data_IF_513644582430
#
_entry.id   IF_513644582430
#
_cell.length_a   1.000
_cell.length_b   1.000
_cell.length_c   1.000
_cell.angle_alpha   90.00
_cell.angle_beta   90.00
_cell.angle_gamma   90.00
#
_symmetry.space_group_name_H-M   'P 1'
#
loop_
_entity.id
_entity.type
_entity.pdbx_description
1 polymer ?
#
# COMPACT_ATOMS: atom_id res chain seq x y z
N UNK A 1 -36.33 -62.43 42.06
CA UNK A 1 -35.95 -62.43 40.09
C UNK A 1 -34.40 -61.26 40.45
N UNK A 2 -33.41 -61.97 40.39
CA UNK A 2 -32.27 -61.33 39.58
C UNK A 2 -30.94 -62.40 40.01
N UNK A 3 -31.00 -63.18 38.29
CA UNK A 3 -29.87 -64.07 38.16
C UNK A 3 -29.50 -63.77 36.77
N UNK A 4 -28.27 -63.00 36.71
CA UNK A 4 -27.73 -63.32 34.93
C UNK A 4 -25.96 -63.33 35.01
N UNK A 5 -25.25 -63.66 35.27
CA UNK A 5 -24.10 -64.39 34.60
C UNK A 5 -23.33 -63.97 33.64
N UNK A 6 -22.10 -63.58 34.45
CA UNK A 6 -20.89 -64.24 33.94
C UNK A 6 -19.60 -63.76 33.43
N UNK A 7 -18.30 -64.06 33.32
CA UNK A 7 -17.31 -63.90 34.23
C UNK A 7 -16.19 -63.01 33.81
N UNK A 8 -15.19 -62.39 34.89
CA UNK A 8 -13.52 -62.35 34.68
C UNK A 8 -13.00 -61.38 33.49
N UNK A 9 -12.61 -59.88 34.01
CA UNK A 9 -11.52 -58.93 33.83
C UNK A 9 -10.25 -59.50 34.20
N UNK A 10 -10.25 -60.07 35.37
CA UNK A 10 -9.07 -59.76 36.69
C UNK A 10 -7.55 -60.65 36.59
N UNK A 11 -7.42 -61.42 35.88
CA UNK A 11 -6.70 -62.05 35.39
C UNK A 11 -5.68 -61.61 34.30
N UNK A 12 -5.87 -60.45 33.36
CA UNK A 12 -5.07 -60.21 32.06
C UNK A 12 -4.64 -58.65 32.26
N UNK A 13 -4.39 -58.04 33.79
CA UNK A 13 -4.01 -56.70 33.99
C UNK A 13 -2.58 -56.62 34.75
N UNK A 14 -2.21 -57.90 35.23
CA UNK A 14 -1.55 -57.52 36.68
C UNK A 14 -0.21 -57.63 35.43
N UNK A 15 -0.14 -58.09 34.57
CA UNK A 15 1.28 -58.28 33.70
C UNK A 15 1.50 -57.28 33.14
N UNK A 16 0.69 -56.12 32.59
CA UNK A 16 1.09 -54.29 32.27
C UNK A 16 1.82 -53.78 33.67
N UNK A 17 1.76 -54.17 34.31
CA UNK A 17 1.69 -52.83 36.18
C UNK A 17 3.58 -52.99 35.75
N UNK A 18 4.13 -53.96 35.79
CA UNK A 18 5.29 -53.57 36.34
C UNK A 18 6.08 -53.95 35.11
N UNK A 19 5.96 -53.09 33.79
CA UNK A 19 7.01 -52.40 32.63
C UNK A 19 7.03 -51.16 32.72
N UNK A 20 7.73 -50.63 33.07
CA UNK A 20 7.68 -49.01 33.08
C UNK A 20 7.57 -47.86 33.74
N UNK A 21 7.38 -48.13 35.11
CA UNK A 21 7.62 -47.51 36.57
C UNK A 21 9.44 -46.94 36.20
N UNK A 22 9.85 -46.53 35.35
CA UNK A 22 10.93 -46.09 35.13
C UNK A 22 11.12 -45.66 33.89
N UNK A 23 11.85 -44.01 34.14
CA UNK A 23 11.63 -43.05 33.64
C UNK A 23 10.93 -42.03 33.22
N UNK A 24 10.96 -41.05 32.68
CA UNK A 24 11.76 -39.81 33.93
C UNK A 24 11.10 -39.05 33.97
N UNK A 25 11.07 -37.68 34.92
CA UNK A 25 10.83 -36.52 35.58
C UNK A 25 10.85 -35.90 34.28
N UNK A 26 9.46 -35.63 33.43
CA UNK A 26 9.07 -34.34 32.69
C UNK A 26 10.11 -33.03 32.77
N UNK A 27 11.19 -32.78 33.23
CA UNK A 27 11.32 -31.11 33.06
C UNK A 27 10.64 -30.35 32.17
N UNK A 28 9.50 -28.90 32.71
CA UNK A 28 9.49 -28.21 31.62
C UNK A 28 10.47 -27.34 30.83
N UNK A 29 10.09 -27.66 29.47
CA UNK A 29 10.97 -27.39 28.39
C UNK A 29 10.64 -25.75 28.73
N UNK A 30 11.94 -25.21 29.15
CA UNK A 30 11.79 -23.88 29.35
C UNK A 30 11.56 -23.10 27.26
N UNK A 31 10.57 -22.32 27.45
CA UNK A 31 10.57 -22.48 25.77
C UNK A 31 11.63 -21.14 25.47
N UNK A 32 12.56 -21.41 24.89
CA UNK A 32 13.61 -20.17 24.28
C UNK A 32 12.81 -19.41 23.96
N UNK A 33 12.27 -18.19 24.44
CA UNK A 33 12.01 -17.05 23.99
C UNK A 33 12.33 -17.03 22.79
N UNK A 34 11.71 -17.05 21.39
CA UNK A 34 11.72 -17.10 19.98
C UNK A 34 12.08 -15.41 20.24
N UNK A 35 13.65 -15.34 19.04
CA UNK A 35 13.89 -13.59 18.91
C UNK A 35 12.96 -12.82 18.74
N UNK A 36 12.55 -12.05 19.10
CA UNK A 36 11.19 -10.79 19.04
C UNK A 36 11.52 -10.71 17.61
N UNK A 37 10.24 -10.72 16.70
CA UNK A 37 10.00 -10.63 15.25
C UNK A 37 10.53 -9.13 15.08
N UNK A 38 11.49 -8.91 14.37
CA UNK A 38 12.09 -7.56 13.98
C UNK A 38 10.57 -6.81 13.30
N UNK A 39 10.09 -5.46 13.98
CA UNK A 39 8.78 -4.59 13.06
C UNK A 39 8.65 -5.10 12.10
N UNK A 40 8.07 -5.66 11.57
CA UNK A 40 7.21 -5.51 10.13
C UNK A 40 7.61 -4.01 9.90
N UNK A 41 7.85 -4.28 8.77
CA UNK A 41 8.83 -2.78 7.82
C UNK A 41 7.34 -2.61 7.39
N UNK A 42 7.10 -1.37 7.84
CA UNK A 42 5.83 -1.05 7.11
C UNK A 42 5.78 -0.72 5.76
N UNK A 43 4.66 -1.48 4.78
CA UNK A 43 4.84 -1.13 3.40
C UNK A 43 5.24 0.25 2.83
N UNK A 44 6.55 -0.02 2.21
CA UNK A 44 6.77 1.27 1.41
C UNK A 44 6.31 1.48 0.44
N UNK A 45 5.28 1.93 0.71
CA UNK A 45 4.34 2.31 -0.34
C UNK A 45 5.46 3.22 -1.03
N UNK A 46 5.60 2.85 -2.79
CA UNK A 46 6.44 3.73 -3.45
C UNK A 46 5.78 4.65 -3.56
N UNK A 47 6.62 5.97 -2.68
CA UNK A 47 5.26 7.27 -3.22
C UNK A 47 5.04 7.71 -4.92
N UNK A 48 4.05 7.49 -4.73
CA UNK A 48 3.62 7.45 -6.29
C UNK A 48 3.79 9.04 -6.59
N UNK A 49 4.42 9.52 -7.59
CA UNK A 49 4.88 10.19 -8.10
C UNK A 49 3.85 11.51 -8.54
N UNK A 50 4.19 12.62 -8.31
CA UNK A 50 3.05 13.40 -8.98
C UNK A 50 3.90 13.97 -10.54
N UNK A 51 3.00 14.19 -11.29
CA UNK A 51 3.29 14.09 -12.43
C UNK A 51 2.25 14.88 -13.29
N UNK A 52 2.46 15.29 -14.83
CA UNK A 52 1.47 15.77 -15.42
C UNK A 52 0.75 15.06 -16.21
N UNK A 53 -0.91 14.96 -16.05
CA UNK A 53 -1.90 14.15 -16.61
C UNK A 53 -2.47 14.35 -17.64
N UNK A 54 -2.83 15.76 -17.60
CA UNK A 54 -3.02 15.95 -19.48
C UNK A 54 -2.48 17.79 -19.21
N UNK A 55 -3.21 17.66 -20.96
CA UNK A 55 -2.10 19.08 -21.28
C UNK A 55 -3.27 19.19 -22.46
N UNK A 56 -4.45 20.66 -22.12
CA UNK A 56 -5.08 20.83 -23.50
C UNK A 56 -4.45 22.16 -24.07
N UNK A 57 -4.30 21.53 -25.00
CA UNK A 57 -3.02 22.23 -26.14
C UNK A 57 -3.38 23.47 -27.11
N UNK A 58 -4.36 22.66 -27.62
CA UNK A 58 -4.78 22.87 -29.40
C UNK A 58 -6.21 22.33 -29.06
N UNK A 59 -6.95 24.01 -29.99
CA UNK A 59 -8.44 23.74 -29.92
C UNK A 59 -8.37 24.09 -31.53
N UNK A 60 -9.42 23.28 -32.04
CA UNK A 60 -9.74 23.89 -33.57
C UNK A 60 -11.20 25.01 -33.35
N UNK A 61 -9.84 26.20 -34.01
CA UNK A 61 -10.66 27.79 -34.20
C UNK A 61 -10.43 28.48 -33.01
N UNK A 62 -10.73 29.42 -32.15
CA UNK A 62 -10.23 30.35 -31.22
C UNK A 62 -9.72 29.39 -29.94
N UNK A 63 -8.23 29.25 -29.71
CA UNK A 63 -7.69 28.86 -28.32
C UNK A 63 -8.68 28.94 -26.88
N UNK A 64 -9.49 27.95 -26.59
CA UNK A 64 -10.55 28.33 -25.57
C UNK A 64 -10.14 26.83 -24.64
N UNK A 65 -10.09 27.53 -23.42
CA UNK A 65 -10.17 26.39 -22.39
C UNK A 65 -8.95 25.63 -22.42
N UNK A 66 -7.71 25.78 -22.35
CA UNK A 66 -6.30 25.57 -21.99
C UNK A 66 -6.22 25.14 -21.02
N UNK A 67 -5.25 24.66 -20.58
CA UNK A 67 -5.05 24.03 -19.37
C UNK A 67 -4.18 22.93 -18.93
N UNK A 68 -3.31 22.99 -17.99
CA UNK A 68 -2.27 21.44 -17.58
C UNK A 68 -2.86 21.01 -16.43
N UNK A 69 -3.00 19.83 -16.43
CA UNK A 69 -3.67 18.82 -15.27
C UNK A 69 -1.90 18.00 -14.47
N UNK A 70 -2.28 18.08 -13.02
CA UNK A 70 -1.04 17.46 -12.77
C UNK A 70 -2.13 16.65 -11.66
N UNK A 71 -1.49 15.46 -11.59
CA UNK A 71 -2.15 14.19 -10.72
C UNK A 71 -1.06 13.83 -9.80
N UNK A 72 -1.64 13.39 -8.92
CA UNK A 72 -1.01 12.97 -7.90
C UNK A 72 -1.58 12.25 -6.90
N UNK A 73 -0.81 11.37 -5.41
CA UNK A 73 -1.74 11.06 -4.22
C UNK A 73 -2.39 12.16 -3.59
N UNK A 74 -3.88 12.25 -3.23
CA UNK A 74 -4.28 12.44 -2.44
C UNK A 74 -3.87 12.97 -1.17
N UNK A 75 -4.09 14.64 -1.14
CA UNK A 75 -3.86 15.53 -0.04
C UNK A 75 -2.43 15.90 -0.36
N UNK A 76 -2.00 15.65 -1.98
CA UNK A 76 -0.48 16.27 -2.06
C UNK A 76 -0.81 17.69 -2.38
N UNK A 77 0.54 18.63 -1.35
CA UNK A 77 0.36 20.44 -1.54
C UNK A 77 0.85 20.56 -2.50
N UNK A 78 0.56 21.51 -3.76
CA UNK A 78 1.49 21.53 -4.61
C UNK A 78 2.04 23.11 -4.46
N UNK A 79 1.39 23.71 -3.58
CA UNK A 79 2.29 25.01 -3.03
C UNK A 79 3.72 25.33 -3.03
N UNK A 80 3.80 26.08 -4.07
CA UNK A 80 5.45 26.66 -3.86
C UNK A 80 6.03 25.67 -5.24
N UNK A 81 5.45 25.00 -5.70
CA UNK A 81 5.84 24.08 -7.13
C UNK A 81 5.21 24.80 -8.31
N UNK A 82 6.09 24.68 -9.40
CA UNK A 82 5.89 25.52 -10.66
C UNK A 82 6.14 25.13 -12.46
N UNK A 83 5.18 24.83 -13.30
CA UNK A 83 5.25 24.01 -14.26
C UNK A 83 5.87 25.59 -15.30
N UNK A 84 7.46 25.11 -15.76
CA UNK A 84 7.67 25.70 -16.55
C UNK A 84 7.79 25.23 -18.39
N UNK A 85 7.31 26.00 -18.85
CA UNK A 85 6.50 25.70 -20.85
C UNK A 85 7.57 26.69 -21.32
N UNK A 86 8.38 25.68 -22.13
CA UNK A 86 9.24 25.70 -23.19
C UNK A 86 8.72 26.17 -24.26
N UNK A 87 9.57 27.23 -24.91
CA UNK A 87 9.30 27.16 -26.40
C UNK A 87 10.44 25.99 -27.26
N UNK A 88 9.54 25.38 -28.43
CA UNK A 88 9.92 24.02 -29.18
C UNK A 88 11.23 24.34 -30.00
N UNK A 89 11.17 26.16 -30.29
CA UNK A 89 12.38 26.45 -31.45
C UNK A 89 13.12 26.48 -31.06
N UNK A 90 13.49 27.50 -29.39
CA UNK A 90 14.76 28.42 -29.01
C UNK A 90 15.00 27.42 -27.74
N UNK A 91 13.99 26.67 -27.02
CA UNK A 91 14.00 26.48 -25.64
C UNK A 91 14.15 27.10 -24.46
N UNK A 92 13.81 28.33 -24.54
CA UNK A 92 13.23 29.34 -23.57
C UNK A 92 11.92 29.11 -23.06
N UNK A 93 12.03 29.16 -21.48
CA UNK A 93 10.76 29.40 -21.33
C UNK A 93 10.15 30.81 -21.27
N UNK A 94 8.88 30.60 -22.01
CA UNK A 94 8.15 31.42 -22.33
C UNK A 94 6.90 31.74 -21.20
N UNK A 95 6.64 30.62 -20.40
CA UNK A 95 5.72 31.00 -19.42
C UNK A 95 5.82 29.61 -17.80
N UNK A 96 5.43 30.68 -16.89
CA UNK A 96 5.73 29.63 -15.49
C UNK A 96 4.22 29.71 -15.10
N UNK A 97 3.58 28.69 -14.62
CA UNK A 97 2.61 28.39 -14.18
C UNK A 97 3.05 27.74 -12.45
N UNK A 98 2.55 29.08 -11.11
CA UNK A 98 2.70 28.85 -10.19
C UNK A 98 1.80 27.66 -9.84
N UNK A 99 1.59 26.51 -8.98
CA UNK A 99 1.13 25.82 -8.78
C UNK A 99 0.56 25.95 -7.39
N UNK A 100 -0.44 25.54 -7.08
CA UNK A 100 -1.33 25.60 -5.41
C UNK A 100 -2.42 24.65 -5.41
N UNK A 101 -2.77 24.73 -4.12
CA UNK A 101 -3.95 23.38 -3.75
C UNK A 101 -3.06 22.52 -3.43
N UNK A 102 -4.19 21.16 -2.91
CA UNK A 102 -4.03 20.10 -2.87
C UNK A 102 -4.77 19.35 -3.90
N UNK A 103 -4.20 17.92 -4.30
CA UNK A 103 -4.65 17.49 -4.74
C UNK A 103 -5.93 16.17 -4.13
N UNK A 104 -7.10 16.41 -4.39
CA UNK A 104 -8.81 15.98 -3.67
C UNK A 104 -8.07 14.25 -4.18
N UNK A 105 -8.99 13.29 -3.72
CA UNK A 105 -8.99 12.29 -4.24
C UNK A 105 -10.69 11.77 -5.04
N UNK A 106 -9.88 11.26 -6.24
CA UNK A 106 -11.36 11.01 -6.96
C UNK A 106 -11.06 9.35 -7.10
N UNK A 107 -10.52 8.42 -6.03
CA UNK A 107 -10.27 7.53 -6.04
C UNK A 107 -9.30 6.75 -5.37
N UNK A 108 -9.38 5.80 -4.60
CA UNK A 108 -8.39 4.83 -4.42
C UNK A 108 -6.96 5.64 -3.74
N UNK A 109 -7.52 7.02 -3.10
CA UNK A 109 -6.19 7.80 -2.66
C UNK A 109 -5.84 8.63 -3.92
N UNK A 110 -6.01 8.74 -4.71
CA UNK A 110 -5.38 9.47 -6.17
C UNK A 110 -6.30 10.58 -6.98
N UNK A 111 -6.12 11.49 -7.26
CA UNK A 111 -6.81 12.60 -7.95
C UNK A 111 -5.78 13.78 -8.92
N UNK A 112 -6.55 14.58 -9.62
CA UNK A 112 -5.92 15.43 -9.90
C UNK A 112 -6.53 17.44 -10.01
N UNK A 113 -5.58 17.94 -10.10
CA UNK A 113 -5.94 19.58 -10.13
C UNK A 113 -5.61 20.19 -11.33
N UNK A 114 -6.71 20.87 -11.92
CA UNK A 114 -6.01 21.55 -13.48
C UNK A 114 -5.95 22.84 -13.21
N UNK A 115 -5.07 23.51 -14.02
CA UNK A 115 -4.73 24.77 -14.24
C UNK A 115 -4.77 25.27 -15.34
N UNK A 116 -5.11 26.59 -15.37
CA UNK A 116 -5.88 26.94 -16.68
C UNK A 116 -4.62 27.78 -16.75
N UNK A 117 -4.43 28.00 -18.74
CA UNK A 117 -2.92 28.55 -18.71
C UNK A 117 -3.39 28.94 -20.53
N UNK A 118 -3.39 30.11 -20.20
CA UNK A 118 -3.42 30.71 -22.09
C UNK A 118 -2.41 30.41 -23.16
N UNK A 119 -2.55 30.37 -24.09
CA UNK A 119 -1.45 30.63 -25.20
C UNK A 119 -0.58 29.89 -25.19
N UNK A 120 -0.97 28.17 -24.96
CA UNK A 120 0.20 27.26 -24.93
C UNK A 120 0.54 26.90 -26.49
N UNK A 121 1.48 27.19 -26.93
CA UNK A 121 2.63 26.69 -27.96
C UNK A 121 2.05 25.14 -28.42
N UNK A 122 1.67 25.44 -29.88
CA UNK A 122 1.42 24.13 -30.35
C UNK A 122 2.22 23.38 -31.47
N UNK A 123 3.35 24.10 -31.57
CA UNK A 123 4.72 24.09 -32.49
C UNK A 123 4.26 24.54 -33.44
N UNK A 124 5.26 25.53 -34.22
CA UNK A 124 5.37 26.53 -35.36
C UNK A 124 5.02 25.43 -36.75
#
# INVERSE_FOLDING_TARGET
MLQDIVPSKQTLVALAVLVSMLMALVLPVSLAAAPAEAPLAAPQVCATPVFVNEFHYDNDGGDVGEFLEVAGPAGTDLTGWSLALYNGSNGTVYATVNLSGSIDDEGSGFGALAFPQAGIQNGS
#
